data_IF_437532895454
#
_entry.id   IF_437532895454
#
_cell.length_a   1.000
_cell.length_b   1.000
_cell.length_c   1.000
_cell.angle_alpha   90.00
_cell.angle_beta   90.00
_cell.angle_gamma   90.00
#
_symmetry.space_group_name_H-M   'P 1'
#
loop_
_entity.id
_entity.type
_entity.pdbx_description
1 polymer ?
#
# COMPACT_ATOMS: atom_id res chain seq x y z
N UNK A 1 35.53 -2.60 -37.66
CA UNK A 1 34.81 -3.26 -38.84
C UNK A 1 33.92 -4.07 -37.45
N UNK A 2 33.02 -3.37 -37.22
CA UNK A 2 32.37 -3.76 -36.52
C UNK A 2 31.48 -5.07 -35.99
N UNK A 3 31.64 -5.83 -35.19
CA UNK A 3 30.92 -7.51 -34.89
C UNK A 3 29.24 -7.29 -34.68
N UNK A 4 28.82 -7.79 -35.33
CA UNK A 4 26.98 -7.44 -35.33
C UNK A 4 26.75 -9.21 -34.50
N UNK A 5 26.82 -9.13 -33.47
CA UNK A 5 25.81 -10.03 -32.49
C UNK A 5 24.24 -10.11 -33.18
N UNK A 6 23.95 -11.41 -33.78
CA UNK A 6 22.75 -11.61 -33.83
C UNK A 6 21.83 -12.14 -32.83
N UNK A 7 20.79 -11.84 -32.21
CA UNK A 7 20.04 -12.47 -31.49
C UNK A 7 19.65 -13.43 -31.57
N UNK A 8 19.95 -14.42 -30.64
CA UNK A 8 19.11 -16.03 -30.63
C UNK A 8 17.69 -15.84 -30.38
N UNK A 9 16.94 -16.18 -31.85
CA UNK A 9 15.47 -16.41 -31.73
C UNK A 9 14.92 -17.72 -30.79
N UNK A 10 14.58 -17.47 -29.54
CA UNK A 10 13.95 -18.32 -28.25
C UNK A 10 12.49 -18.42 -28.92
N UNK A 11 12.44 -19.58 -29.55
CA UNK A 11 10.53 -19.98 -30.22
C UNK A 11 9.62 -20.31 -29.09
N UNK A 12 9.23 -19.15 -28.49
CA UNK A 12 8.39 -19.25 -27.16
C UNK A 12 6.54 -19.39 -27.66
N UNK A 13 6.21 -20.75 -27.14
CA UNK A 13 5.39 -21.14 -27.63
C UNK A 13 4.25 -20.89 -27.34
N UNK A 14 2.83 -21.16 -27.79
CA UNK A 14 1.71 -20.48 -27.75
C UNK A 14 1.13 -20.16 -26.01
N UNK A 15 0.48 -19.09 -25.81
CA UNK A 15 -1.19 -18.29 -25.44
C UNK A 15 -1.26 -18.15 -24.09
N UNK A 16 0.20 -17.53 -23.09
CA UNK A 16 0.53 -17.49 -21.74
C UNK A 16 0.45 -16.25 -22.03
N UNK A 17 -0.93 -15.32 -21.87
CA UNK A 17 -0.91 -13.59 -21.69
C UNK A 17 -0.17 -13.68 -20.04
N UNK A 18 0.96 -13.60 -19.95
CA UNK A 18 1.54 -12.94 -18.75
C UNK A 18 0.76 -11.90 -18.25
N UNK A 19 -0.85 -11.85 -17.49
CA UNK A 19 -1.04 -10.41 -16.72
C UNK A 19 -0.51 -10.50 -15.84
N UNK A 20 0.97 -9.40 -15.99
CA UNK A 20 1.77 -9.27 -14.61
C UNK A 20 0.74 -8.69 -14.02
N UNK A 21 -0.26 -9.70 -12.96
CA UNK A 21 -0.85 -8.79 -11.60
C UNK A 21 0.15 -7.56 -11.00
N UNK A 22 -0.47 -6.77 -10.78
CA UNK A 22 -0.22 -5.41 -10.44
C UNK A 22 0.25 -5.53 -9.22
N UNK A 23 1.55 -5.42 -9.00
CA UNK A 23 2.16 -5.51 -7.51
C UNK A 23 1.82 -4.18 -6.91
N UNK A 24 1.86 -4.23 -6.08
CA UNK A 24 1.99 -3.24 -4.66
C UNK A 24 2.85 -3.04 -3.51
N UNK A 25 4.10 -2.67 -3.96
CA UNK A 25 4.55 -2.58 -2.41
C UNK A 25 4.34 -0.93 -1.95
N UNK A 26 4.06 -0.86 -0.25
CA UNK A 26 3.87 0.12 0.54
C UNK A 26 4.54 0.13 1.70
N UNK A 27 5.63 0.97 1.35
CA UNK A 27 6.53 1.16 2.26
C UNK A 27 6.18 2.41 3.77
N UNK A 28 5.74 2.02 4.90
CA UNK A 28 5.85 2.93 5.62
C UNK A 28 6.81 3.35 6.62
N UNK A 29 7.82 4.88 5.99
CA UNK A 29 8.94 5.05 7.49
C UNK A 29 8.06 4.98 9.08
N UNK A 30 7.22 5.67 8.90
CA UNK A 30 7.06 6.23 10.67
C UNK A 30 5.43 6.20 10.51
N UNK A 31 5.04 5.19 11.50
CA UNK A 31 3.88 4.94 11.76
C UNK A 31 3.38 5.53 13.40
N UNK A 32 3.03 7.50 13.50
CA UNK A 32 2.89 8.26 14.66
C UNK A 32 1.19 8.21 14.84
N UNK A 33 1.42 7.16 16.30
CA UNK A 33 -0.21 6.94 16.76
C UNK A 33 0.20 7.98 18.35
N UNK A 34 -0.97 8.80 18.12
CA UNK A 34 -1.41 9.08 19.62
C UNK A 34 -2.19 8.66 20.40
N UNK A 35 -1.81 8.56 21.73
CA UNK A 35 -3.62 8.31 22.85
C UNK A 35 -2.88 6.10 22.99
N UNK A 36 -1.93 5.95 22.44
CA UNK A 36 -1.52 4.40 22.54
C UNK A 36 -0.30 3.95 23.41
N UNK A 37 -0.63 3.17 24.33
CA UNK A 37 0.42 2.66 24.99
C UNK A 37 1.66 2.64 24.92
N UNK A 38 2.98 2.90 24.38
CA UNK A 38 4.25 2.12 23.92
C UNK A 38 4.62 0.70 23.90
N UNK A 39 3.61 0.27 24.50
CA UNK A 39 3.60 -1.61 24.54
C UNK A 39 3.16 -1.89 23.84
N UNK A 40 1.75 -1.31 23.32
CA UNK A 40 1.26 -2.10 21.98
C UNK A 40 1.79 -1.56 20.57
N UNK A 41 2.87 -0.62 20.24
CA UNK A 41 3.46 -0.41 19.16
C UNK A 41 3.59 -1.51 17.98
N UNK A 42 3.91 -2.43 18.35
CA UNK A 42 4.45 -3.90 17.92
C UNK A 42 3.14 -4.54 17.34
N UNK A 43 2.24 -4.90 18.20
CA UNK A 43 0.96 -5.60 18.15
C UNK A 43 0.02 -4.87 17.04
N UNK A 44 -0.10 -3.73 17.24
CA UNK A 44 -0.43 -2.31 16.83
C UNK A 44 -0.02 -2.29 14.85
N UNK A 45 1.33 -2.44 14.79
CA UNK A 45 2.05 -2.27 13.97
C UNK A 45 1.58 -4.00 12.98
N UNK A 46 1.52 -4.83 13.32
CA UNK A 46 1.79 -6.59 13.06
C UNK A 46 0.61 -6.59 12.27
N UNK A 47 -0.87 -6.22 13.26
CA UNK A 47 -1.89 -6.02 12.49
C UNK A 47 -2.01 -4.78 11.60
N UNK A 48 -1.68 -4.00 11.65
CA UNK A 48 -1.82 -2.79 10.57
C UNK A 48 -1.18 -3.04 9.34
N UNK A 49 0.16 -3.59 9.23
CA UNK A 49 0.39 -4.60 8.05
C UNK A 49 -0.21 -5.71 7.42
N UNK A 50 -0.67 -6.64 8.52
CA UNK A 50 -1.58 -7.83 7.78
C UNK A 50 -2.71 -7.59 7.09
N UNK A 51 -4.12 -6.43 7.91
CA UNK A 51 -4.92 -5.67 7.91
C UNK A 51 -4.62 -4.93 6.22
N UNK A 52 -3.67 -4.29 5.77
CA UNK A 52 -3.58 -3.15 4.66
C UNK A 52 -3.15 -4.19 3.30
N UNK A 53 -2.20 -5.22 4.07
CA UNK A 53 -2.22 -6.74 2.59
C UNK A 53 -3.29 -7.11 2.22
N UNK A 54 -4.54 -7.41 3.00
CA UNK A 54 -5.82 -7.77 3.08
C UNK A 54 -6.72 -6.46 2.16
N UNK A 55 -6.55 -5.31 1.99
CA UNK A 55 -7.27 -4.04 1.97
C UNK A 55 -6.84 -4.28 0.71
N UNK A 56 -5.82 -4.12 0.32
CA UNK A 56 -5.44 -3.28 -0.80
C UNK A 56 -5.19 -5.26 -1.65
N UNK A 57 -5.29 -6.24 -1.21
CA UNK A 57 -5.37 -7.25 -2.10
C UNK A 57 -6.94 -7.50 -2.60
N UNK A 58 -7.84 -7.27 -1.86
CA UNK A 58 -9.32 -6.99 -1.57
C UNK A 58 -9.96 -5.80 -2.73
N UNK A 59 -8.51 -4.91 -3.03
CA UNK A 59 -9.34 -3.79 -3.90
C UNK A 59 -8.27 -3.90 -5.27
N UNK A 60 -9.09 -4.55 -6.80
CA UNK A 60 -9.06 -4.66 -7.71
C UNK A 60 -8.62 -4.00 -8.32
N UNK A 61 -7.64 -2.57 -8.09
CA UNK A 61 -7.14 -1.75 -8.45
C UNK A 61 -6.21 -0.46 -7.49
N UNK A 62 -5.26 -0.50 -7.06
CA UNK A 62 -5.12 1.24 -6.74
C UNK A 62 -5.32 2.21 -7.93
N UNK A 63 -5.43 3.61 -7.98
CA UNK A 63 -5.53 4.11 -8.69
C UNK A 63 -3.75 4.43 -9.59
N UNK A 64 -3.59 4.77 -10.94
CA UNK A 64 -2.20 4.90 -11.20
C UNK A 64 -2.46 5.89 -10.87
N UNK A 65 -2.86 6.93 -10.23
CA UNK A 65 -2.34 8.36 -9.72
C UNK A 65 -1.71 8.41 -8.82
N UNK A 66 -1.33 6.35 -8.38
CA UNK A 66 -0.69 6.54 -7.28
C UNK A 66 0.60 6.04 -7.29
N UNK A 67 0.91 5.45 -8.66
CA UNK A 67 1.79 4.68 -8.78
C UNK A 67 3.11 5.44 -8.93
N UNK A 68 4.20 4.74 -8.12
CA UNK A 68 5.98 5.48 -8.35
C UNK A 68 5.28 6.78 -7.80
N UNK A 69 4.80 6.87 -6.27
CA UNK A 69 4.60 8.16 -5.84
C UNK A 69 5.17 8.31 -4.26
N UNK A 70 5.64 8.66 -4.13
CA UNK A 70 6.64 9.32 -2.43
C UNK A 70 5.38 10.73 -2.19
N UNK A 71 5.16 9.84 -1.01
CA UNK A 71 3.85 10.48 -0.33
C UNK A 71 4.86 11.37 1.22
N UNK A 72 5.50 12.46 0.95
CA UNK A 72 5.78 13.03 2.68
C UNK A 72 5.02 12.47 3.56
N UNK A 73 3.49 12.54 3.84
CA UNK A 73 3.06 12.54 4.99
C UNK A 73 1.44 12.37 4.94
N UNK A 74 1.16 11.41 4.92
CA UNK A 74 -0.70 11.20 5.33
C UNK A 74 -1.25 11.33 6.74
N UNK A 75 -2.22 12.01 6.36
CA UNK A 75 -2.83 12.05 7.50
C UNK A 75 -4.22 11.51 7.34
N UNK A 76 -4.35 10.19 8.17
CA UNK A 76 -5.30 9.69 8.22
C UNK A 76 -6.76 9.89 8.96
N UNK A 77 -6.37 11.14 9.62
CA UNK A 77 -7.34 11.59 10.36
C UNK A 77 -7.43 11.05 11.82
N UNK A 78 -8.81 11.36 12.35
CA UNK A 78 -9.13 11.29 14.19
C UNK A 78 -9.98 9.89 13.87
N UNK A 79 -9.85 8.71 14.59
CA UNK A 79 -10.75 7.81 14.76
C UNK A 79 -11.10 7.11 16.38
N UNK A 80 -12.24 7.00 16.56
CA UNK A 80 -12.34 6.63 18.13
C UNK A 80 -12.28 5.27 18.50
N UNK A 81 -11.52 4.50 19.19
CA UNK A 81 -11.68 3.25 19.83
C UNK A 81 -12.35 3.39 21.37
N UNK A 82 -13.15 1.91 21.26
CA UNK A 82 -13.30 1.93 22.93
C UNK A 82 -11.99 1.97 23.59
N UNK A 83 -12.54 2.31 24.89
CA UNK A 83 -11.46 2.42 25.73
C UNK A 83 -10.98 1.13 26.42
N UNK A 84 -9.77 0.39 26.23
CA UNK A 84 -9.66 -0.99 26.48
C UNK A 84 -9.26 -1.72 25.22
N UNK A 85 -9.94 -1.24 24.21
CA UNK A 85 -10.04 -1.84 22.76
C UNK A 85 -8.44 -2.98 22.47
N UNK A 86 -8.52 -3.93 22.45
CA UNK A 86 -7.34 -4.66 22.20
C UNK A 86 -6.57 -4.46 21.04
N UNK A 87 -4.93 -4.29 20.82
CA UNK A 87 -4.26 -3.55 20.17
C UNK A 87 -4.74 -4.63 18.47
N UNK A 88 -4.86 -5.56 18.37
CA UNK A 88 -6.03 -5.73 16.89
C UNK A 88 -7.15 -5.10 16.11
N UNK A 89 -8.07 -4.82 17.26
CA UNK A 89 -8.73 -4.09 16.73
C UNK A 89 -8.62 -2.68 16.61
N UNK A 90 -7.67 -2.08 17.34
CA UNK A 90 -6.94 -0.77 16.82
C UNK A 90 -6.31 -1.02 15.57
N UNK A 91 -5.33 -1.61 15.80
CA UNK A 91 -4.42 -1.94 14.57
C UNK A 91 -5.34 -1.96 12.96
N UNK A 92 -6.86 -2.60 12.82
CA UNK A 92 -7.40 -2.75 11.74
C UNK A 92 -8.37 -1.42 11.79
N UNK A 93 -8.42 -0.89 12.68
CA UNK A 93 -8.99 0.56 12.69
C UNK A 93 -7.91 1.59 12.38
N UNK A 94 -6.56 1.78 11.83
CA UNK A 94 -5.72 1.96 12.05
C UNK A 94 -5.49 1.89 10.51
N UNK A 95 -5.82 0.46 9.58
CA UNK A 95 -5.22 0.17 8.65
C UNK A 95 -6.15 0.49 7.29
N UNK A 96 -7.35 0.69 8.23
CA UNK A 96 -8.89 1.51 7.55
C UNK A 96 -8.88 2.39 6.90
N UNK A 97 -8.16 3.25 8.41
CA UNK A 97 -7.90 5.15 8.05
C UNK A 97 -6.89 5.17 7.15
N UNK A 98 -5.79 4.51 7.09
CA UNK A 98 -4.82 5.05 6.27
C UNK A 98 -5.05 4.35 5.25
N UNK A 99 -5.76 3.39 4.84
CA UNK A 99 -6.21 2.84 3.18
C UNK A 99 -7.46 4.44 2.55
N UNK A 100 -8.08 4.62 3.47
CA UNK A 100 -9.40 5.35 3.31
C UNK A 100 -8.25 6.88 2.57
N UNK A 101 -7.61 7.06 3.19
CA UNK A 101 -6.81 8.06 3.35
C UNK A 101 -5.58 8.15 1.91
N UNK A 102 -5.85 7.02 1.53
CA UNK A 102 -4.34 6.69 0.49
C UNK A 102 -5.36 6.70 -1.01
N UNK A 103 -7.02 6.23 -1.11
CA UNK A 103 -8.06 6.15 -1.98
C UNK A 103 -8.47 7.94 -2.04
N UNK A 104 -8.42 8.12 -1.03
CA UNK A 104 -8.85 9.74 -1.17
C UNK A 104 -7.59 10.54 -2.03
N UNK A 105 -6.47 10.50 -1.57
CA UNK A 105 -5.07 11.48 -2.43
C UNK A 105 -5.07 10.68 -4.01
N UNK A 106 -5.68 9.39 -4.34
CA UNK A 106 -6.44 9.22 -5.47
C UNK A 106 -7.06 9.85 -6.15
N UNK A 107 -7.99 10.34 -5.78
CA UNK A 107 -8.82 10.88 -6.30
C UNK A 107 -8.83 12.36 -5.94
N UNK A 108 -7.78 13.10 -5.92
CA UNK A 108 -7.58 14.24 -5.91
C UNK A 108 -7.25 14.09 -7.49
N UNK A 109 -7.68 15.99 -7.83
CA UNK A 109 -6.88 16.06 -9.70
C UNK A 109 -5.54 16.72 -9.23
N UNK A 110 -4.40 16.02 -10.23
CA UNK A 110 -3.30 16.64 -10.01
C UNK A 110 -3.28 17.93 -9.86
N UNK A 111 -3.00 18.66 -9.27
CA UNK A 111 -2.87 20.45 -9.24
C UNK A 111 -1.08 20.37 -9.65
N UNK A 112 -1.10 20.37 -11.52
CA UNK A 112 0.46 20.95 -11.85
C UNK A 112 0.50 22.22 -11.60
N UNK A 113 1.85 22.34 -10.89
CA UNK A 113 2.05 23.43 -10.48
C UNK A 113 3.72 23.51 -11.99
#
# INVERSE_FOLDING_TARGET
MNSQLSPVRRKLGKGGTFNPQPSVELHIDELVLHGFAPTERHAIGDTVESELRELLVKQQSLPLSLANREIDRIDAGEFEIASGAAAPTSGRRVAEAINRALVGLARLPQRRT
#
